data_IF_515053397606
#
_entry.id   IF_515053397606
#
_cell.length_a   1.000
_cell.length_b   1.000
_cell.length_c   1.000
_cell.angle_alpha   90.00
_cell.angle_beta   90.00
_cell.angle_gamma   90.00
#
_symmetry.space_group_name_H-M   'P 1'
#
loop_
_entity.id
_entity.type
_entity.pdbx_description
1 polymer ?
#
# COMPACT_ATOMS: atom_id res chain seq x y z
N UNK A 1 -18.08 -18.72 -14.76
CA UNK A 1 -17.45 -17.93 -13.48
C UNK A 1 -17.73 -16.29 -13.95
N UNK A 2 -17.93 -15.98 -12.25
CA UNK A 2 -18.34 -14.67 -11.88
C UNK A 2 -16.91 -13.76 -12.25
N UNK A 3 -17.81 -12.36 -12.18
CA UNK A 3 -16.76 -11.48 -11.86
C UNK A 3 -16.94 -10.57 -11.02
N UNK A 4 -15.52 -10.52 -10.38
CA UNK A 4 -15.63 -9.84 -8.82
C UNK A 4 -15.02 -8.61 -9.24
N UNK A 5 -15.77 -7.69 -7.97
CA UNK A 5 -14.97 -6.37 -7.99
C UNK A 5 -14.83 -5.74 -6.46
N UNK A 6 -14.04 -5.21 -5.72
CA UNK A 6 -14.20 -5.31 -4.25
C UNK A 6 -13.53 -3.27 -3.82
N UNK A 7 -13.78 -3.08 -3.18
CA UNK A 7 -12.91 -1.32 -2.70
C UNK A 7 -13.27 -1.12 -1.11
N UNK A 8 -12.66 -0.43 -1.01
CA UNK A 8 -12.81 0.37 0.84
C UNK A 8 -14.16 0.66 0.55
N UNK A 9 -14.96 1.25 1.88
CA UNK A 9 -16.55 1.64 1.39
C UNK A 9 -16.30 3.29 1.15
N UNK A 10 -14.93 3.25 1.69
CA UNK A 10 -14.57 5.17 1.54
C UNK A 10 -13.27 5.32 1.24
N UNK A 11 -12.90 6.14 -0.01
CA UNK A 11 -11.70 6.48 0.18
C UNK A 11 -11.57 8.13 0.38
N UNK A 12 -10.63 8.80 1.16
CA UNK A 12 -10.89 10.48 1.38
C UNK A 12 -9.59 10.63 0.83
N UNK A 13 -9.41 11.95 -0.13
CA UNK A 13 -7.87 12.38 0.07
C UNK A 13 -7.86 13.74 -0.37
N UNK A 14 -6.92 14.33 0.58
CA UNK A 14 -6.62 15.50 0.43
C UNK A 14 -5.77 16.10 1.46
N UNK A 15 -5.42 17.50 1.58
CA UNK A 15 -4.22 18.40 2.72
C UNK A 15 -5.05 18.60 3.63
N UNK A 16 -4.80 18.02 5.02
CA UNK A 16 -5.05 18.64 6.57
C UNK A 16 -6.23 17.41 6.72
N UNK A 17 -6.53 16.16 5.99
CA UNK A 17 -7.84 15.62 6.00
C UNK A 17 -7.92 14.66 7.34
N UNK A 18 -6.25 14.43 7.79
CA UNK A 18 -5.86 14.06 9.24
C UNK A 18 -6.45 14.83 10.24
N UNK A 19 -6.82 16.07 10.06
CA UNK A 19 -7.35 17.12 11.38
C UNK A 19 -9.27 16.85 11.70
N UNK A 20 -9.27 16.30 10.54
CA UNK A 20 -10.62 15.51 10.40
C UNK A 20 -11.13 13.69 10.86
N UNK A 21 -10.06 13.09 11.60
CA UNK A 21 -10.01 12.03 11.24
C UNK A 21 -11.06 11.51 13.16
N UNK A 22 -11.28 12.21 13.34
CA UNK A 22 -12.52 11.92 14.56
C UNK A 22 -13.59 11.93 13.93
N UNK A 23 -13.74 12.82 13.54
CA UNK A 23 -15.56 13.00 12.86
C UNK A 23 -15.90 11.96 11.25
N UNK A 24 -14.63 11.76 11.16
CA UNK A 24 -14.67 10.14 10.19
C UNK A 24 -15.05 9.50 10.90
N UNK A 25 -13.92 8.32 11.87
CA UNK A 25 -13.93 7.44 12.77
C UNK A 25 -15.38 6.90 13.61
N UNK A 26 -16.00 8.65 13.89
CA UNK A 26 -17.38 8.79 14.29
C UNK A 26 -18.43 8.12 14.15
N UNK A 27 -18.44 7.65 12.69
CA UNK A 27 -19.69 6.92 11.53
C UNK A 27 -19.54 5.14 12.13
N UNK A 28 -18.06 5.28 12.41
CA UNK A 28 -17.72 3.66 12.44
C UNK A 28 -17.78 3.34 13.88
N UNK A 29 -17.60 4.24 14.60
CA UNK A 29 -17.73 3.72 16.78
C UNK A 29 -17.73 5.07 17.29
N UNK A 30 -17.41 4.86 18.59
CA UNK A 30 -17.22 5.33 19.82
C UNK A 30 -16.05 5.41 20.76
N UNK A 31 -15.41 4.56 20.54
CA UNK A 31 -13.96 3.93 21.18
C UNK A 31 -12.82 3.11 20.10
N UNK A 32 -12.01 4.06 19.71
CA UNK A 32 -10.97 3.85 18.66
C UNK A 32 -9.60 3.24 19.61
N UNK A 33 -9.18 1.92 18.94
CA UNK A 33 -7.86 1.52 19.39
C UNK A 33 -7.49 2.32 18.59
N UNK A 34 -6.20 3.18 18.17
CA UNK A 34 -5.40 3.29 16.79
C UNK A 34 -3.97 3.09 17.64
N UNK A 35 -4.03 2.09 16.72
CA UNK A 35 -2.27 1.87 16.15
C UNK A 35 -1.54 2.58 15.59
N UNK A 36 -0.51 2.99 16.07
CA UNK A 36 0.43 3.97 15.68
C UNK A 36 2.00 3.84 16.55
N UNK A 37 3.25 3.79 15.56
CA UNK A 37 4.47 4.25 15.96
C UNK A 37 4.64 4.88 16.97
N UNK A 38 6.15 4.90 17.87
CA UNK A 38 5.93 5.86 18.49
C UNK A 38 6.60 6.90 17.83
N UNK A 39 7.13 7.24 16.92
CA UNK A 39 7.49 8.48 15.46
C UNK A 39 6.30 9.00 15.38
N UNK A 40 5.27 8.24 14.81
CA UNK A 40 4.15 8.44 14.29
C UNK A 40 3.31 9.26 15.71
N UNK A 41 3.44 8.70 16.85
CA UNK A 41 3.15 9.75 18.06
C UNK A 41 3.39 10.89 18.03
N UNK A 42 4.68 11.16 17.93
CA UNK A 42 5.71 12.38 17.64
C UNK A 42 5.55 13.40 16.87
N UNK A 43 5.16 12.74 15.20
CA UNK A 43 4.70 13.64 14.40
C UNK A 43 3.39 13.93 14.26
N UNK A 44 2.49 13.27 14.81
CA UNK A 44 1.12 13.40 14.47
C UNK A 44 0.09 13.40 15.48
N UNK A 45 0.40 12.79 16.92
CA UNK A 45 -0.15 12.74 17.77
C UNK A 45 -0.94 13.70 18.16
N UNK A 46 -0.79 15.27 18.28
CA UNK A 46 -1.52 16.42 18.99
C UNK A 46 -2.25 16.56 17.94
N UNK A 47 -2.23 16.09 16.83
CA UNK A 47 -3.18 16.25 15.75
C UNK A 47 -4.49 15.34 15.86
N UNK A 48 -4.23 14.37 16.07
CA UNK A 48 -5.10 12.99 15.82
C UNK A 48 -5.76 13.21 17.30
N UNK A 49 -5.09 13.70 18.59
CA UNK A 49 -5.91 13.70 19.81
C UNK A 49 -6.86 14.65 20.15
N UNK A 50 -6.02 16.26 18.75
CA UNK A 50 -7.78 17.48 18.87
C UNK A 50 -8.21 16.84 17.64
N UNK A 51 -8.53 15.68 17.33
CA UNK A 51 -9.38 15.62 16.50
C UNK A 51 -10.81 14.85 16.81
N UNK A 52 -10.37 14.05 17.37
CA UNK A 52 -10.86 12.77 18.38
C UNK A 52 -11.52 13.69 19.21
N UNK A 53 -11.41 14.42 20.05
CA UNK A 53 -11.72 15.05 21.18
C UNK A 53 -13.13 16.43 20.44
N UNK A 54 -12.57 16.69 19.31
CA UNK A 54 -13.64 17.70 18.58
C UNK A 54 -14.63 16.80 18.37
N UNK A 55 -14.58 15.65 17.95
CA UNK A 55 -15.68 14.41 17.52
C UNK A 55 -16.42 13.74 18.51
N UNK A 56 -16.08 13.99 19.75
CA UNK A 56 -16.92 13.49 20.92
C UNK A 56 -16.19 11.79 20.91
N UNK A 57 -15.00 11.28 20.68
CA UNK A 57 -14.75 9.84 20.63
C UNK A 57 -13.40 9.71 21.05
N UNK A 58 -14.16 8.50 22.54
CA UNK A 58 -12.77 8.37 22.79
C UNK A 58 -11.37 7.48 22.03
N UNK A 59 -10.17 7.50 22.58
CA UNK A 59 -9.74 6.57 21.96
C UNK A 59 -8.34 6.52 22.77
N UNK A 60 -7.67 5.04 22.85
CA UNK A 60 -6.46 4.74 23.08
C UNK A 60 -5.05 4.31 22.29
N UNK A 61 -3.79 5.26 22.19
CA UNK A 61 -2.95 5.20 21.09
C UNK A 61 -2.41 3.56 21.95
N UNK A 62 -2.18 3.00 20.65
CA UNK A 62 -1.17 1.45 20.80
C UNK A 62 0.02 1.37 20.27
N UNK A 63 0.59 1.53 21.00
CA UNK A 63 2.13 1.90 20.03
C UNK A 63 2.43 0.28 19.60
N UNK A 64 3.08 0.52 18.45
CA UNK A 64 3.25 -0.28 16.95
C UNK A 64 4.47 -1.23 17.15
N UNK A 65 4.96 -2.37 17.74
CA UNK A 65 6.24 -2.89 18.07
C UNK A 65 7.24 -3.42 17.15
N UNK A 66 7.19 -2.87 15.70
CA UNK A 66 7.36 -2.84 14.42
C UNK A 66 7.61 -3.60 13.52
N UNK A 67 6.87 -4.94 13.84
CA UNK A 67 6.29 -6.06 12.83
C UNK A 67 5.11 -6.50 12.77
N UNK A 68 4.34 -6.77 11.56
CA UNK A 68 3.51 -7.04 11.80
C UNK A 68 3.10 -8.40 11.45
N UNK A 69 3.66 -9.27 12.85
CA UNK A 69 3.68 -10.38 13.68
C UNK A 69 1.97 -11.21 14.02
N UNK A 70 1.61 -12.31 14.16
CA UNK A 70 1.07 -13.09 14.88
C UNK A 70 1.07 -12.36 16.60
N UNK A 71 2.28 -12.28 16.69
CA UNK A 71 2.10 -11.92 18.13
C UNK A 71 1.58 -10.54 18.36
N UNK A 72 2.43 -9.73 17.84
CA UNK A 72 1.97 -8.60 17.98
C UNK A 72 0.22 -8.30 17.22
N UNK A 73 -0.31 -8.73 15.99
CA UNK A 73 -1.84 -9.27 16.42
C UNK A 73 -2.35 -9.99 17.27
N UNK A 74 -1.97 -10.64 17.88
CA UNK A 74 -2.44 -11.28 19.20
C UNK A 74 -2.64 -10.30 20.51
N UNK A 75 -1.40 -9.87 21.10
CA UNK A 75 -1.11 -8.56 22.20
C UNK A 75 -2.23 -7.50 21.34
N UNK A 76 -2.34 -6.90 20.12
CA UNK A 76 -3.21 -5.81 19.86
C UNK A 76 -4.77 -6.18 20.01
N UNK A 77 -4.90 -7.17 19.24
CA UNK A 77 -6.64 -7.93 20.20
C UNK A 77 -6.77 -8.32 21.44
N UNK A 78 -5.63 -8.38 21.86
CA UNK A 78 -6.30 -8.76 23.43
C UNK A 78 -6.68 -7.60 24.01
N UNK A 79 -5.70 -6.34 23.77
CA UNK A 79 -5.76 -5.08 24.20
C UNK A 79 -7.15 -3.75 23.93
N UNK A 80 -7.72 -4.40 22.54
CA UNK A 80 -8.91 -4.09 21.39
C UNK A 80 -9.82 -4.77 22.51
N UNK A 81 -10.28 -5.76 23.10
CA UNK A 81 -10.77 -6.18 23.97
C UNK A 81 -11.14 -5.52 25.22
N UNK A 82 -9.80 -5.92 25.86
CA UNK A 82 -9.81 -5.13 27.34
C UNK A 82 -9.95 -3.50 27.29
N UNK A 83 -9.84 -2.70 26.36
CA UNK A 83 -10.31 -1.60 26.22
C UNK A 83 -11.86 -1.10 25.36
N UNK A 84 -12.40 -2.61 25.51
CA UNK A 84 -13.27 -2.16 24.57
C UNK A 84 -13.92 -1.23 23.48
N UNK A 85 -12.34 -1.17 22.37
CA UNK A 85 -12.51 -0.92 21.14
C UNK A 85 -13.71 -1.12 20.29
N UNK A 86 -14.49 -0.60 19.91
CA UNK A 86 -15.44 -1.14 18.48
C UNK A 86 -15.13 -0.22 17.22
N UNK A 87 -13.91 0.59 16.95
CA UNK A 87 -13.32 0.54 15.70
C UNK A 87 -11.46 0.42 16.24
N UNK A 88 -11.18 0.06 14.98
CA UNK A 88 -9.53 0.34 15.05
C UNK A 88 -9.38 1.13 14.18
N UNK A 89 -8.08 1.75 14.67
CA UNK A 89 -7.32 3.01 13.32
C UNK A 89 -6.23 2.53 13.25
N UNK A 90 -5.43 2.45 11.99
CA UNK A 90 -4.15 2.42 11.42
C UNK A 90 -3.73 3.56 10.88
N UNK A 91 -2.78 4.40 11.78
CA UNK A 91 -1.66 4.96 11.20
C UNK A 91 -0.26 4.89 11.17
N UNK A 92 0.21 4.87 9.46
CA UNK A 92 1.14 5.04 9.78
C UNK A 92 1.86 3.97 8.08
N UNK A 93 2.84 3.19 7.95
CA UNK A 93 3.05 2.76 7.15
C UNK A 93 2.52 1.13 6.61
N UNK A 94 2.78 0.14 5.66
CA UNK A 94 2.74 -1.57 5.38
C UNK A 94 1.92 -1.84 6.21
N UNK A 95 3.03 -1.86 7.24
CA UNK A 95 2.87 -2.72 8.35
C UNK A 95 2.00 -2.87 9.68
N UNK A 96 1.98 -1.43 9.87
CA UNK A 96 1.11 -0.77 10.81
C UNK A 96 -0.64 -1.20 10.55
N UNK A 97 -0.75 -0.84 9.14
CA UNK A 97 -2.12 -0.76 8.80
C UNK A 97 -2.31 -2.04 8.42
N UNK A 98 -1.64 -3.23 7.70
CA UNK A 98 -2.10 -4.38 8.05
C UNK A 98 -2.39 -5.30 9.25
N UNK A 99 -1.28 -4.72 10.21
CA UNK A 99 -1.68 -5.24 11.28
C UNK A 99 -3.29 -4.80 12.02
N UNK A 100 -3.74 -3.25 12.04
CA UNK A 100 -4.81 -2.85 12.22
C UNK A 100 -5.85 -3.38 11.30
N UNK A 101 -5.91 -3.80 10.05
CA UNK A 101 -6.82 -4.80 9.20
C UNK A 101 -6.81 -6.31 9.58
N UNK A 102 -5.79 -6.96 10.30
CA UNK A 102 -5.75 -8.48 11.02
C UNK A 102 -6.49 -8.23 12.36
N UNK A 103 -6.40 -6.80 13.23
CA UNK A 103 -6.88 -7.02 14.75
C UNK A 103 -8.41 -6.91 14.24
N UNK A 104 -8.76 -6.19 13.49
CA UNK A 104 -10.23 -5.41 13.38
C UNK A 104 -11.07 -6.57 12.72
N UNK A 105 -10.33 -7.49 11.90
CA UNK A 105 -11.40 -8.42 11.54
C UNK A 105 -10.93 -9.22 12.70
N UNK A 106 -10.45 -9.72 13.63
CA UNK A 106 -10.05 -10.98 14.90
C UNK A 106 -11.36 -10.49 15.94
N UNK A 107 -11.58 -8.99 15.85
CA UNK A 107 -12.24 -8.21 16.63
C UNK A 107 -13.89 -8.34 16.60
N UNK A 108 -13.95 -8.72 14.75
CA UNK A 108 -15.48 -8.25 14.46
C UNK A 108 -15.35 -6.35 14.22
N UNK A 109 -14.60 -5.87 13.95
CA UNK A 109 -14.84 -4.06 14.13
C UNK A 109 -14.49 -3.39 13.06
N UNK A 110 -14.93 -2.27 12.80
CA UNK A 110 -14.39 -1.22 11.71
C UNK A 110 -13.33 -0.82 11.57
N UNK A 111 -12.68 -1.08 10.24
CA UNK A 111 -11.15 -0.89 10.16
C UNK A 111 -11.20 0.74 9.64
N UNK A 112 -9.93 1.91 10.19
CA UNK A 112 -9.71 2.97 9.46
C UNK A 112 -8.64 3.18 9.41
N UNK A 113 -7.96 2.95 7.64
CA UNK A 113 -6.65 3.33 7.14
C UNK A 113 -5.84 4.08 7.41
N UNK A 114 -5.24 4.95 7.67
CA UNK A 114 -4.24 6.21 7.79
C UNK A 114 -3.14 5.80 7.07
N UNK A 115 -2.46 5.85 5.74
CA UNK A 115 -1.02 5.95 5.09
C UNK A 115 -0.47 7.36 5.71
N UNK A 116 0.71 7.46 6.11
CA UNK A 116 1.38 8.43 6.15
C UNK A 116 2.58 8.34 5.24
N UNK A 117 2.53 8.03 4.41
CA UNK A 117 3.37 7.54 2.99
C UNK A 117 2.67 6.65 1.75
N UNK A 118 2.63 6.89 0.60
CA UNK A 118 1.96 6.65 -0.13
C UNK A 118 3.24 5.66 -1.20
N UNK A 119 3.66 4.12 -0.47
CA UNK A 119 4.92 3.60 -0.41
C UNK A 119 4.14 2.34 -1.65
N UNK A 120 2.90 2.17 -1.24
CA UNK A 120 2.49 0.69 -1.89
C UNK A 120 1.22 1.33 -2.14
N UNK A 121 0.80 0.03 -2.25
CA UNK A 121 -1.10 -0.10 -2.46
C UNK A 121 -1.78 -0.66 -1.40
N UNK A 122 -1.47 -1.22 -0.74
CA UNK A 122 -2.00 -2.32 -0.02
C UNK A 122 -3.19 -1.52 1.29
N UNK A 123 -2.71 0.34 0.88
CA UNK A 123 -4.10 0.27 1.90
C UNK A 123 -5.53 0.13 1.65
N UNK A 124 -6.04 -0.10 0.28
CA UNK A 124 -7.17 -0.47 -0.20
C UNK A 124 -7.61 -1.87 -0.28
N UNK A 125 -6.62 -3.02 0.54
CA UNK A 125 -7.26 -4.43 -0.05
C UNK A 125 -7.64 -4.76 0.99
N UNK A 126 -7.89 -6.06 0.58
CA UNK A 126 -8.86 -6.98 2.28
C UNK A 126 -7.88 -8.32 1.94
N UNK A 127 -6.00 -7.63 2.21
CA UNK A 127 -5.47 -8.57 3.17
C UNK A 127 -4.28 -7.74 3.39
N UNK A 128 -3.57 -8.67 4.55
CA UNK A 128 -2.60 -8.21 4.98
C UNK A 128 -1.37 -9.10 4.88
N UNK A 129 -0.07 -8.79 4.70
CA UNK A 129 0.91 -9.58 4.72
C UNK A 129 1.25 -10.10 6.08
N UNK A 130 1.29 -11.18 6.67
CA UNK A 130 1.80 -11.40 8.00
C UNK A 130 3.31 -12.26 7.82
N UNK A 131 4.13 -11.46 8.94
CA UNK A 131 5.49 -11.70 8.78
C UNK A 131 5.93 -12.61 10.41
N UNK A 132 6.69 -13.62 10.33
CA UNK A 132 7.35 -14.19 11.78
C UNK A 132 8.46 -12.73 12.66
N UNK A 133 8.22 -13.14 13.80
CA UNK A 133 8.65 -12.06 14.53
C UNK A 133 10.47 -11.17 13.90
N UNK A 134 10.78 -12.21 13.49
CA UNK A 134 12.31 -11.78 12.93
C UNK A 134 12.67 -11.12 11.39
N UNK A 135 10.74 -10.63 11.17
CA UNK A 135 10.58 -10.18 9.70
C UNK A 135 10.63 -11.01 8.41
N UNK A 136 10.61 -12.26 8.35
CA UNK A 136 10.11 -13.46 7.22
C UNK A 136 9.08 -13.65 7.22
N UNK A 137 9.01 -13.37 5.64
CA UNK A 137 7.44 -13.59 5.55
C UNK A 137 7.11 -14.72 5.90
N UNK A 138 5.63 -14.98 5.97
CA UNK A 138 5.10 -16.27 7.03
C UNK A 138 4.04 -16.18 5.93
N UNK A 139 2.91 -15.46 5.29
CA UNK A 139 1.84 -15.97 4.60
C UNK A 139 0.77 -14.23 4.42
N UNK A 140 0.04 -14.95 3.50
CA UNK A 140 -0.98 -13.69 2.98
C UNK A 140 -2.63 -13.85 4.10
N UNK A 141 -2.64 -13.13 4.58
CA UNK A 141 -4.08 -13.25 5.88
C UNK A 141 -5.46 -12.54 4.47
N UNK A 142 -6.01 -12.74 4.38
CA UNK A 142 -7.39 -12.28 3.40
C UNK A 142 -8.65 -12.27 4.26
N UNK A 143 -9.19 -11.35 4.17
CA UNK A 143 -10.05 -10.45 4.61
C UNK A 143 -11.84 -10.75 4.29
N UNK A 144 -12.71 -10.76 5.06
CA UNK A 144 -13.62 -10.64 4.17
C UNK A 144 -14.26 -9.45 3.47
N UNK A 145 -14.03 -8.17 3.85
CA UNK A 145 -14.77 -7.06 3.43
C UNK A 145 -12.57 -6.08 3.53
N UNK A 146 -12.86 -4.93 2.34
CA UNK A 146 -11.93 -4.23 2.73
C UNK A 146 -12.40 -3.19 3.39
N UNK A 147 -11.08 -1.80 3.95
CA UNK A 147 -10.90 -0.92 4.80
C UNK A 147 -12.35 -0.64 4.80
N UNK A 148 -13.24 0.09 5.65
CA UNK A 148 -14.50 0.79 5.83
C UNK A 148 -14.00 2.38 5.42
N UNK A 149 -12.74 2.98 5.77
CA UNK A 149 -12.24 4.21 5.36
C UNK A 149 -10.78 4.06 5.13
N UNK A 150 -10.12 4.64 4.00
CA UNK A 150 -8.78 4.92 3.57
C UNK A 150 -8.64 6.41 3.65
N UNK A 151 -7.77 6.73 4.69
CA UNK A 151 -7.90 8.25 4.20
C UNK A 151 -6.60 8.76 4.50
N UNK A 152 -6.23 9.69 3.22
CA UNK A 152 -4.65 10.38 3.02
C UNK A 152 -4.67 11.72 2.85
N UNK A 153 -4.01 11.56 3.91
CA UNK A 153 -3.71 13.01 4.20
C UNK A 153 -2.21 13.52 3.46
N UNK A 154 -2.46 14.51 2.12
CA UNK A 154 -1.74 14.37 1.25
C UNK A 154 -0.70 15.75 1.29
N UNK A 155 -0.72 16.44 2.73
CA UNK A 155 -0.08 17.00 3.23
C UNK A 155 0.97 16.45 4.11
N UNK A 156 0.58 15.21 4.90
CA UNK A 156 1.89 14.67 5.68
C UNK A 156 2.09 13.54 4.73
N UNK A 157 1.51 12.88 3.44
CA UNK A 157 1.90 12.37 2.82
C UNK A 157 3.29 12.84 2.29
N UNK A 158 3.47 13.94 1.23
CA UNK A 158 3.51 15.00 0.44
C UNK A 158 5.27 15.28 1.91
N UNK A 159 5.53 15.47 3.25
CA UNK A 159 6.49 15.87 3.38
C UNK A 159 7.60 14.26 3.95
N UNK A 160 6.70 13.05 3.56
CA UNK A 160 7.26 12.38 3.73
C UNK A 160 8.99 11.62 2.17
N UNK A 161 9.87 10.72 2.81
CA UNK A 161 10.88 10.84 2.07
C UNK A 161 10.68 10.52 0.66
N UNK A 162 10.78 11.37 -0.46
CA UNK A 162 10.40 11.24 -1.77
C UNK A 162 10.80 9.75 -2.55
N UNK A 163 11.96 9.14 -1.61
CA UNK A 163 11.95 7.33 -2.38
C UNK A 163 10.86 6.53 -1.55
N UNK A 164 10.47 6.65 -0.81
CA UNK A 164 8.87 6.08 -0.82
C UNK A 164 7.46 6.41 -1.59
N UNK A 165 7.71 6.94 -2.09
CA UNK A 165 6.60 7.69 -3.14
C UNK A 165 6.67 7.17 -4.49
N UNK A 166 8.27 7.18 -4.45
CA UNK A 166 8.82 6.57 -5.79
C UNK A 166 9.10 4.94 -5.89
N UNK A 167 9.05 4.43 -4.65
CA UNK A 167 9.03 3.15 -3.93
C UNK A 167 7.33 2.66 -4.62
N UNK A 168 6.40 3.49 -4.09
CA UNK A 168 5.27 3.38 -4.47
C UNK A 168 4.76 3.16 -6.23
N UNK A 169 5.30 4.23 -7.00
CA UNK A 169 5.18 4.58 -8.01
C UNK A 169 5.50 2.75 -8.89
N UNK A 170 6.61 2.54 -8.69
CA UNK A 170 7.43 1.38 -8.83
C UNK A 170 6.44 -0.10 -8.35
N UNK A 171 5.78 0.19 -7.73
CA UNK A 171 4.61 -1.01 -7.45
C UNK A 171 3.07 -0.65 -8.43
N UNK A 172 2.87 0.60 -8.51
CA UNK A 172 1.65 0.71 -9.19
C UNK A 172 2.00 0.59 -10.55
N UNK A 173 3.18 0.97 -10.45
CA UNK A 173 3.49 0.29 -12.50
C UNK A 173 3.28 -1.42 -12.95
N UNK A 174 3.33 -1.88 -11.74
CA UNK A 174 2.79 -3.55 -12.27
C UNK A 174 1.51 -3.46 -12.64
N UNK A 175 0.61 -2.64 -11.66
CA UNK A 175 -1.14 -3.07 -12.09
C UNK A 175 -1.20 -3.30 -12.95
N UNK A 176 -1.38 -2.84 -14.25
CA UNK A 176 -2.00 -2.46 -15.51
C UNK A 176 -1.21 -3.58 -16.36
N UNK A 177 0.05 -3.73 -16.07
CA UNK A 177 0.57 -5.25 -16.76
C UNK A 177 0.55 -6.57 -16.32
N UNK A 178 0.56 -6.61 -14.89
CA UNK A 178 -0.33 -8.13 -14.50
C UNK A 178 -1.88 -8.34 -14.89
N UNK A 179 -3.01 -6.77 -14.12
CA UNK A 179 -3.81 -7.35 -14.90
C UNK A 179 -4.07 -7.89 -16.51
N UNK A 180 -3.18 -7.28 -16.96
CA UNK A 180 -3.46 -7.44 -18.77
C UNK A 180 -2.88 -9.04 -18.72
N UNK A 181 -2.08 -9.85 -18.05
CA UNK A 181 -1.39 -11.16 -18.14
C UNK A 181 -2.88 -11.75 -17.39
N UNK A 182 -3.06 -11.10 -16.27
CA UNK A 182 -4.62 -12.26 -15.65
C UNK A 182 -5.05 -12.52 -16.48
N UNK A 183 -5.37 -11.13 -17.31
CA UNK A 183 -6.83 -11.04 -18.47
C UNK A 183 -6.69 -12.23 -19.59
N UNK A 184 -5.78 -12.28 -19.90
CA UNK A 184 -5.54 -12.77 -21.03
C UNK A 184 -5.40 -14.50 -20.90
N UNK A 185 -4.81 -14.60 -19.85
CA UNK A 185 -4.67 -16.17 -19.09
C UNK A 185 -6.20 -16.59 -18.25
N UNK A 186 -7.13 -15.61 -18.36
CA UNK A 186 -8.05 -16.27 -17.54
C UNK A 186 -7.70 -16.24 -16.04
N UNK A 187 -6.95 -16.07 -15.71
CA UNK A 187 -6.52 -16.08 -13.92
C UNK A 187 -7.32 -15.73 -12.93
N UNK A 188 -7.18 -16.52 -11.83
CA UNK A 188 -8.46 -16.02 -10.82
C UNK A 188 -7.85 -14.58 -10.13
N UNK A 189 -8.59 -13.62 -9.75
CA UNK A 189 -7.64 -12.33 -9.09
C UNK A 189 -7.87 -12.35 -7.78
N UNK A 190 -7.01 -11.81 -6.67
CA UNK A 190 -6.95 -12.10 -5.46
C UNK A 190 -8.30 -11.09 -4.75
N UNK A 191 -9.17 -11.02 -5.21
CA UNK A 191 -10.63 -10.95 -5.10
C UNK A 191 -11.24 -12.49 -5.33
N UNK A 192 -11.13 -13.44 -6.08
CA UNK A 192 -11.58 -14.40 -5.96
C UNK A 192 -12.28 -15.12 -7.19
N UNK A 193 -12.45 -14.59 -7.87
CA UNK A 193 -12.82 -14.93 -9.55
C UNK A 193 -12.43 -13.93 -10.69
N UNK A 194 -13.02 -14.01 -11.80
CA UNK A 194 -12.71 -13.20 -12.77
C UNK A 194 -12.25 -11.55 -12.85
N UNK A 195 -11.84 -11.28 -13.13
CA UNK A 195 -11.19 -9.90 -13.91
C UNK A 195 -12.62 -9.16 -14.29
N UNK A 196 -13.01 -7.65 -13.98
CA UNK A 196 -14.22 -7.24 -14.48
C UNK A 196 -13.44 -6.15 -15.42
N UNK A 197 -14.48 -4.85 -16.05
CA UNK A 197 -13.94 -4.51 -17.48
C UNK A 197 -13.24 -2.85 -16.14
N UNK A 198 -14.32 -2.73 -15.30
CA UNK A 198 -13.63 -1.72 -14.41
C UNK A 198 -12.61 -2.09 -13.94
N UNK A 199 -12.05 -2.92 -13.23
CA UNK A 199 -10.35 -3.24 -12.49
C UNK A 199 -9.77 -2.79 -14.28
N UNK A 200 -9.32 -3.62 -14.90
CA UNK A 200 -8.94 -3.13 -16.19
C UNK A 200 -8.81 -1.74 -16.19
N UNK A 201 -10.09 -0.83 -16.52
CA UNK A 201 -9.67 0.41 -17.00
C UNK A 201 -8.85 1.65 -15.74
N UNK A 202 -9.38 0.93 -14.29
CA UNK A 202 -8.67 1.40 -13.43
C UNK A 202 -7.00 1.51 -13.61
N UNK A 203 -6.87 -0.23 -13.12
CA UNK A 203 -5.50 -0.44 -13.93
C UNK A 203 -4.68 0.27 -14.70
N UNK A 204 -5.53 0.73 -15.90
CA UNK A 204 -4.79 1.42 -17.34
C UNK A 204 -4.81 2.57 -16.72
N UNK A 205 -5.34 3.39 -16.39
CA UNK A 205 -5.64 4.82 -15.52
C UNK A 205 -4.46 5.05 -14.81
N UNK A 206 -4.34 3.93 -13.56
CA UNK A 206 -3.20 4.17 -12.63
C UNK A 206 -1.73 4.35 -13.81
N UNK A 207 -1.47 3.35 -15.04
CA UNK A 207 -0.17 3.77 -15.96
C UNK A 207 -0.29 4.89 -16.50
N UNK A 208 -1.35 5.35 -17.07
CA UNK A 208 -1.75 6.47 -17.45
C UNK A 208 -1.11 8.18 -16.40
N UNK A 209 -1.78 7.74 -15.57
CA UNK A 209 -1.13 8.54 -14.26
C UNK A 209 -0.27 8.45 -14.20
N UNK A 210 0.68 7.51 -13.53
CA UNK A 210 2.26 7.56 -13.73
C UNK A 210 3.04 7.78 -14.86
N UNK A 211 2.42 7.59 -16.15
CA UNK A 211 3.55 7.63 -17.20
C UNK A 211 3.53 9.35 -17.24
N UNK A 212 2.17 10.17 -17.19
CA UNK A 212 1.72 11.39 -17.29
C UNK A 212 2.58 12.57 -16.06
N UNK A 213 2.29 12.33 -14.96
CA UNK A 213 2.63 12.53 -13.70
C UNK A 213 3.58 12.29 -12.85
N UNK A 214 4.61 11.25 -13.20
CA UNK A 214 5.10 10.46 -12.18
C UNK A 214 6.62 11.86 -11.77
N UNK A 215 7.10 11.62 -12.96
CA UNK A 215 8.17 12.17 -12.79
C UNK A 215 7.99 13.88 -12.41
N UNK A 216 7.42 14.85 -13.02
CA UNK A 216 6.59 15.94 -12.35
C UNK A 216 6.71 15.99 -11.09
N UNK A 217 5.50 15.13 -10.17
CA UNK A 217 5.36 14.73 -8.86
C UNK A 217 6.73 14.20 -8.01
N UNK A 218 7.63 13.60 -8.94
CA UNK A 218 8.91 13.77 -7.98
C UNK A 218 9.54 14.45 -7.88
N UNK A 219 9.79 15.55 -9.54
CA UNK A 219 10.51 17.19 -9.26
C UNK A 219 9.77 17.98 -8.10
N UNK A 220 8.60 17.65 -7.81
CA UNK A 220 7.86 18.52 -6.85
C UNK A 220 8.02 18.34 -5.61
N UNK A 221 7.99 17.10 -5.06
CA UNK A 221 8.06 16.34 -4.09
C UNK A 221 10.11 17.07 -3.20
N UNK A 222 10.48 16.38 -4.37
CA UNK A 222 12.40 16.91 -4.15
C UNK A 222 12.15 18.35 -3.87
N UNK A 223 11.22 18.94 -4.52
CA UNK A 223 11.52 20.95 -3.77
C UNK A 223 10.20 21.49 -2.88
N UNK A 224 9.76 19.98 -1.90
CA UNK A 224 8.95 20.40 -0.95
C UNK A 224 7.44 20.51 -1.16
N UNK A 225 7.13 20.99 -2.49
CA UNK A 225 5.74 20.71 -2.39
C UNK A 225 4.82 19.75 -2.98
N UNK A 226 3.41 20.45 -2.82
CA UNK A 226 2.10 19.10 -2.96
C UNK A 226 0.98 19.82 -4.27
N UNK A 227 1.78 19.19 -5.76
CA UNK A 227 1.07 19.81 -6.44
C UNK A 227 0.24 19.07 -7.06
N UNK A 228 -0.83 18.99 -7.90
CA UNK A 228 -1.98 18.14 -8.49
C UNK A 228 -1.23 17.35 -9.16
N UNK A 229 -0.27 17.61 -9.45
CA UNK A 229 0.65 15.89 -9.76
C UNK A 229 1.19 15.12 -8.85
N UNK A 230 1.41 15.32 -7.20
CA UNK A 230 1.71 14.90 -6.44
C UNK A 230 0.22 14.06 -5.96
N UNK A 231 -1.13 15.04 -5.99
CA UNK A 231 -1.89 14.64 -5.57
C UNK A 231 -2.62 13.20 -6.58
N UNK A 232 -2.30 13.49 -7.35
CA UNK A 232 -2.23 12.35 -8.57
C UNK A 232 -1.90 11.17 -8.33
N UNK A 233 -0.70 11.18 -7.99
CA UNK A 233 0.16 9.93 -7.63
C UNK A 233 -0.03 9.44 -6.53
N UNK A 234 -0.69 10.43 -5.53
CA UNK A 234 -0.85 9.57 -4.41
C UNK A 234 -2.26 8.60 -4.50
N UNK A 235 -3.04 8.79 -5.54
CA UNK A 235 -4.20 8.26 -5.79
C UNK A 235 -4.08 7.03 -6.89
N UNK A 236 -2.79 7.43 -7.70
CA UNK A 236 -2.46 5.92 -8.50
C UNK A 236 -1.81 4.93 -7.28
N UNK A 237 -0.63 5.39 -6.98
CA UNK A 237 -0.15 5.10 -5.77
C UNK A 237 -0.68 3.85 -4.92
N UNK A 238 -1.99 4.78 -4.33
CA UNK A 238 -3.08 4.05 -3.34
C UNK A 238 -4.25 3.27 -3.87
N UNK A 239 -5.25 4.35 -4.25
CA UNK A 239 -6.21 3.69 -5.08
C UNK A 239 -6.68 2.95 -6.20
N UNK A 240 -5.81 3.72 -7.46
CA UNK A 240 -5.75 3.11 -8.34
C UNK A 240 -5.39 1.98 -8.38
N UNK A 241 -3.85 1.64 -8.13
CA UNK A 241 -3.25 0.37 -8.03
C UNK A 241 -3.91 -0.51 -7.18
N UNK A 242 -4.38 -0.04 -5.84
CA UNK A 242 -5.05 -0.91 -4.99
C UNK A 242 -6.20 -1.82 -5.29
N UNK A 243 -6.95 -1.46 -5.90
CA UNK A 243 -8.44 -1.65 -6.34
C UNK A 243 -7.95 -2.28 -7.63
N UNK A 244 -7.02 -1.90 -8.75
CA UNK A 244 -6.22 -2.70 -9.65
C UNK A 244 -5.91 -3.89 -9.60
N UNK A 245 -4.79 -4.34 -8.49
CA UNK A 245 -4.19 -5.59 -8.26
C UNK A 245 -4.92 -6.09 -7.69
N UNK A 246 -6.06 -5.74 -6.79
CA UNK A 246 -6.92 -6.96 -5.83
C UNK A 246 -7.77 -7.43 -6.88
N UNK A 247 -8.66 -6.81 -7.65
CA UNK A 247 -9.79 -6.71 -8.57
C UNK A 247 -9.30 -7.62 -10.05
N UNK A 248 -7.93 -7.30 -10.06
CA UNK A 248 -7.27 -7.86 -11.41
C UNK A 248 -6.22 -8.75 -11.26
N UNK A 249 -5.88 -9.25 -10.40
CA UNK A 249 -4.77 -9.93 -9.55
C UNK A 249 -3.33 -9.73 -10.41
N UNK A 250 -2.38 -10.42 -9.83
CA UNK A 250 -0.99 -10.46 -9.67
C UNK A 250 -0.34 -11.43 -11.05
N UNK A 251 0.88 -11.37 -11.12
CA UNK A 251 1.39 -11.99 -11.78
C UNK A 251 2.73 -12.12 -12.37
N UNK A 252 4.04 -11.88 -12.85
CA UNK A 252 5.42 -12.18 -13.14
C UNK A 252 6.27 -11.16 -12.02
N UNK A 253 5.72 -9.68 -12.24
CA UNK A 253 6.40 -8.92 -11.63
C UNK A 253 6.56 -9.33 -9.97
N UNK A 254 5.27 -9.29 -9.29
CA UNK A 254 5.17 -9.73 -8.00
C UNK A 254 5.69 -11.15 -7.94
N UNK A 255 5.80 -12.17 -8.72
CA UNK A 255 6.36 -13.33 -8.41
C UNK A 255 8.16 -13.34 -8.51
N UNK A 256 8.54 -12.15 -9.25
CA UNK A 256 9.84 -12.05 -9.58
C UNK A 256 10.14 -10.86 -8.43
N UNK A 257 9.51 -10.43 -7.92
CA UNK A 257 9.59 -9.86 -6.24
C UNK A 257 9.55 -10.48 -5.37
N UNK A 258 9.14 -11.54 -5.35
CA UNK A 258 8.80 -12.63 -4.32
C UNK A 258 10.48 -13.47 -4.45
N UNK A 259 10.84 -13.55 -5.37
CA UNK A 259 11.99 -14.32 -5.73
C UNK A 259 13.39 -13.47 -4.97
N UNK A 260 13.13 -12.33 -5.13
CA UNK A 260 14.27 -11.44 -4.96
C UNK A 260 14.51 -11.29 -3.30
N UNK A 261 13.30 -10.86 -2.45
CA UNK A 261 13.52 -11.25 -1.16
C UNK A 261 13.84 -12.26 -0.04
N UNK A 262 14.16 -13.30 -0.87
CA UNK A 262 14.59 -14.50 -0.78
C UNK A 262 16.51 -14.02 -0.35
N UNK A 263 16.92 -13.29 -1.27
CA UNK A 263 17.89 -12.86 -1.60
C UNK A 263 18.77 -11.39 -0.91
N UNK A 264 19.44 -12.10 0.27
CA UNK A 264 20.14 -10.88 1.55
C UNK A 264 20.46 -9.62 1.19
N UNK A 265 20.91 -9.59 -0.18
CA UNK A 265 21.45 -8.22 -0.98
C UNK A 265 20.33 -7.25 -1.68
N UNK A 266 19.47 -7.70 -1.76
CA UNK A 266 17.83 -7.01 -2.05
C UNK A 266 17.66 -6.54 -0.67
N UNK A 267 17.79 -6.98 0.55
CA UNK A 267 16.72 -6.49 1.47
C UNK A 267 17.32 -4.41 2.01
N UNK A 268 17.93 -4.09 1.16
CA UNK A 268 18.06 -2.47 1.22
C UNK A 268 17.05 -1.87 0.56
N UNK A 269 16.19 -2.60 -0.61
CA UNK A 269 15.36 -1.94 -1.62
C UNK A 269 14.36 -2.43 -0.68
N UNK A 270 13.46 -0.98 -0.95
CA UNK A 270 11.89 -1.21 -0.84
C UNK A 270 10.88 -1.78 -1.82
N UNK A 271 9.76 -2.10 -1.33
CA UNK A 271 8.92 -3.30 -1.87
C UNK A 271 8.75 -3.23 -3.82
N UNK A 272 8.56 -1.54 -4.12
CA UNK A 272 7.88 -1.10 -5.25
C UNK A 272 9.10 -0.90 -6.63
N UNK A 273 10.44 -1.03 -5.40
CA UNK A 273 11.91 -1.02 -6.19
C UNK A 273 11.80 -1.94 -7.08
N UNK A 274 11.37 -3.06 -6.09
CA UNK A 274 11.95 -5.00 -6.77
C UNK A 274 10.41 -4.85 -7.59
N UNK A 275 9.55 -4.77 -7.24
CA UNK A 275 8.95 -4.98 -8.06
C UNK A 275 8.22 -4.03 -9.79
N UNK A 276 9.78 -2.85 -9.76
CA UNK A 276 9.39 -1.93 -11.03
C UNK A 276 10.54 -2.46 -11.32
N UNK A 277 11.80 -3.84 -11.08
CA UNK A 277 12.66 -4.04 -11.75
C UNK A 277 11.91 -5.68 -12.20
N UNK A 278 10.89 -6.06 -11.61
CA UNK A 278 9.98 -7.42 -11.69
C UNK A 278 9.38 -6.79 -13.11
N UNK A 279 8.79 -5.70 -12.82
CA UNK A 279 7.94 -5.37 -13.98
C UNK A 279 8.26 -5.09 -15.38
N UNK A 280 9.80 -4.88 -15.60
CA UNK A 280 10.65 -4.35 -16.73
C UNK A 280 10.85 -6.34 -17.19
N UNK A 281 11.16 -6.75 -16.39
CA UNK A 281 11.84 -8.23 -16.34
C UNK A 281 10.16 -8.86 -16.99
N UNK A 282 9.07 -9.00 -16.73
CA UNK A 282 7.52 -9.14 -17.25
C UNK A 282 7.69 -8.92 -18.63
N UNK A 283 7.69 -7.21 -18.84
CA UNK A 283 7.77 -6.82 -19.92
C UNK A 283 8.85 -7.27 -21.05
N UNK A 284 10.01 -7.28 -20.54
CA UNK A 284 10.83 -8.53 -21.63
C UNK A 284 9.88 -9.72 -21.74
N UNK A 285 9.69 -10.59 -20.81
CA UNK A 285 9.24 -12.06 -20.96
C UNK A 285 7.92 -11.67 -22.03
N UNK A 286 7.12 -10.92 -22.04
CA UNK A 286 5.85 -10.68 -22.91
C UNK A 286 6.21 -10.04 -24.15
N UNK A 287 7.36 -10.03 -24.47
CA UNK A 287 7.48 -8.91 -26.19
C UNK A 287 7.07 -7.72 -25.99
N UNK A 288 6.85 -7.00 -24.98
CA UNK A 288 6.10 -5.62 -24.85
C UNK A 288 6.05 -4.52 -25.49
N UNK A 289 5.89 -4.16 -25.98
CA UNK A 289 6.02 -2.77 -27.20
C UNK A 289 6.42 -1.51 -25.87
N UNK A 290 6.27 -1.47 -24.84
CA UNK A 290 5.77 -0.39 -23.87
C UNK A 290 7.46 -1.00 -23.04
N UNK A 291 7.60 -1.41 -23.57
CA UNK A 291 9.22 -1.83 -22.54
C UNK A 291 10.48 -0.44 -22.74
N UNK A 292 10.73 0.11 -23.88
CA UNK A 292 11.34 1.59 -23.68
C UNK A 292 11.00 2.55 -23.00
N UNK A 293 9.27 2.92 -23.32
CA UNK A 293 8.88 4.02 -22.65
C UNK A 293 9.41 3.24 -20.80
N UNK A 294 8.64 2.56 -20.38
CA UNK A 294 8.51 1.78 -19.29
C UNK A 294 10.10 2.12 -18.34
N UNK A 295 11.04 1.22 -18.92
CA UNK A 295 12.46 1.62 -18.61
C UNK A 295 12.88 2.75 -18.77
N UNK A 296 12.68 3.78 -19.67
CA UNK A 296 13.06 5.51 -19.22
C UNK A 296 12.18 6.19 -18.29
N UNK A 297 10.85 5.54 -18.04
CA UNK A 297 10.59 6.11 -16.57
C UNK A 297 10.88 5.73 -15.78
N UNK A 298 11.40 4.45 -15.44
CA UNK A 298 12.48 3.50 -14.41
C UNK A 298 13.78 4.12 -13.83
N UNK A 299 14.27 4.76 -15.32
CA UNK A 299 15.62 5.51 -15.00
C UNK A 299 15.27 7.00 -14.58
N UNK A 300 14.13 7.77 -14.94
CA UNK A 300 13.92 9.40 -14.37
C UNK A 300 13.45 9.07 -13.17
N UNK A 301 13.14 8.07 -12.70
CA UNK A 301 12.56 8.14 -11.27
C UNK A 301 13.67 7.50 -10.52
N UNK A 302 14.70 7.10 -10.71
CA UNK A 302 15.90 6.43 -10.38
C UNK A 302 15.90 5.36 -9.67
N UNK A 303 14.53 4.42 -9.60
CA UNK A 303 13.86 2.78 -9.45
C UNK A 303 15.37 2.01 -10.26
N UNK A 304 15.53 1.23 -10.21
CA UNK A 304 16.62 -0.06 -10.36
C UNK A 304 15.84 -1.06 -11.47
N UNK A 305 16.84 -0.57 -12.48
CA UNK A 305 16.62 -1.63 -13.65
C UNK A 305 17.94 -2.23 -14.21
N UNK A 306 18.89 -2.91 -13.08
CA UNK A 306 19.93 -3.78 -13.64
C UNK A 306 19.77 -4.20 -12.27
N UNK A 307 19.87 -6.22 -12.38
CA UNK A 307 20.63 -6.95 -11.40
C UNK A 307 21.58 -5.98 -10.03
N UNK A 308 22.91 -5.49 -11.05
CA UNK A 308 23.57 -4.70 -10.35
C UNK A 308 23.38 -3.18 -9.05
N UNK A 309 22.25 -2.58 -10.00
CA UNK A 309 21.18 -1.68 -8.64
C UNK A 309 20.62 -2.28 -7.82
N UNK A 310 20.28 -3.69 -7.98
CA UNK A 310 19.83 -4.08 -6.60
C UNK A 310 20.73 -5.12 -5.93
N UNK A 311 22.02 -4.81 -6.05
CA UNK A 311 22.56 -5.42 -5.16
C UNK A 311 23.42 -6.43 -5.49
N UNK A 312 23.37 -7.47 -6.52
CA UNK A 312 22.67 -8.68 -7.05
C UNK A 312 23.87 -8.60 -8.07
N UNK A 313 25.06 -9.49 -7.91
CA UNK A 313 26.62 -9.31 -8.63
C UNK A 313 25.74 -10.42 -9.84
N UNK A 314 25.61 -10.59 -10.94
CA UNK A 314 25.45 -11.28 -12.07
C UNK A 314 26.66 -12.40 -12.21
N UNK A 315 26.82 -13.79 -11.50
CA UNK A 315 27.85 -14.40 -12.11
C UNK A 315 27.79 -15.35 -10.74
N UNK A 316 27.16 -15.47 -10.10
CA UNK A 316 26.37 -16.07 -8.86
C UNK A 316 25.39 -17.84 -9.18
N UNK A 317 25.09 -17.10 -10.11
CA UNK A 317 24.08 -18.36 -10.65
C UNK A 317 24.69 -19.59 -11.19
N UNK A 318 25.14 -20.54 -10.91
CA UNK A 318 25.92 -21.41 -10.49
C UNK A 318 24.66 -22.60 -10.84
N UNK A 319 24.56 -22.89 -11.58
CA UNK A 319 23.61 -24.19 -12.43
C UNK A 319 23.68 -25.51 -11.47
#
# INVERSE_FOLDING_TARGET
MARVFISPSKYVQGPGELAKLGSYVANYGKKALVVISAGGIRRSGDVVKKSFADADVAFDFDEFNGECSQAEIDRLVGDAREKGADVVVGIGGGKIFDTAKAVASAVDAPVVVVPTIAATDAPCSALSVVYTDDGQFKEYQFFKANPNLVLMDTEVISKSPVRLTVSGMGDALATYFEARACKRSDATTCAGDKVTSAAMALARLCYDTLMSDGVKAKIALEAGACTESVEKIIEANTLLSGLGFESAGLAAAHAIHNGLTAMPETHAFYHGEKVAFGTLSQLVLEDADELPEVLDFCVQLGLPVTFEQLGVKIGRAHV
#
